data_IF_197612782238
#
_entry.id   IF_197612782238
#
_cell.length_a   1.000
_cell.length_b   1.000
_cell.length_c   1.000
_cell.angle_alpha   90.00
_cell.angle_beta   90.00
_cell.angle_gamma   90.00
#
_symmetry.space_group_name_H-M   'P 1'
#
loop_
_entity.id
_entity.type
_entity.pdbx_description
1 polymer ?
#
# COMPACT_ATOMS: atom_id res chain seq x y z
N UNK A 1 7.09 13.51 -0.53
CA UNK A 1 5.77 12.63 -0.29
C UNK A 1 4.49 13.34 -0.17
N UNK A 2 3.12 12.49 -0.34
CA UNK A 2 2.00 13.00 -0.14
C UNK A 2 1.71 11.42 0.41
N UNK A 3 0.58 11.34 1.64
CA UNK A 3 -0.03 10.63 1.64
C UNK A 3 -1.05 10.79 2.16
N UNK A 4 -2.15 10.06 1.24
CA UNK A 4 -3.75 10.10 1.78
C UNK A 4 -4.30 8.32 2.23
N UNK A 5 -4.79 8.80 3.29
CA UNK A 5 -5.35 7.19 3.78
C UNK A 5 -6.87 7.52 3.86
N UNK A 6 -7.25 6.57 3.95
CA UNK A 6 -8.90 5.73 3.31
C UNK A 6 -8.90 4.87 4.91
N UNK A 7 -9.68 4.71 5.27
CA UNK A 7 -10.35 3.53 6.05
C UNK A 7 -11.50 2.54 5.82
N UNK A 8 -11.00 1.34 5.90
CA UNK A 8 -12.81 0.72 5.23
C UNK A 8 -12.45 -0.91 6.43
N UNK A 9 -13.99 -1.57 6.29
CA UNK A 9 -14.29 -2.32 7.19
C UNK A 9 -13.18 -3.73 7.38
N UNK A 10 -12.33 -3.64 6.45
CA UNK A 10 -11.31 -4.66 5.74
C UNK A 10 -10.17 -4.19 6.04
N UNK A 11 -9.74 -2.84 6.28
CA UNK A 11 -7.68 -2.44 6.63
C UNK A 11 -8.11 -0.73 5.81
N UNK A 12 -6.71 -0.79 5.91
CA UNK A 12 -6.69 0.77 5.71
C UNK A 12 -5.68 1.11 4.08
N UNK A 13 -6.23 1.80 3.46
CA UNK A 13 -5.55 2.35 2.10
C UNK A 13 -4.86 3.44 2.26
N UNK A 14 -3.69 3.12 1.95
CA UNK A 14 -2.23 4.11 1.73
C UNK A 14 -2.46 4.67 0.59
N UNK A 15 -2.64 5.73 0.20
CA UNK A 15 -2.25 6.04 -1.50
C UNK A 15 -0.43 7.30 -1.25
N UNK A 16 -0.04 6.92 -2.07
CA UNK A 16 1.69 7.27 -1.79
C UNK A 16 2.06 8.55 -2.88
N UNK A 17 1.58 9.48 -2.98
CA UNK A 17 3.01 9.83 -4.05
C UNK A 17 3.81 10.05 -4.03
N UNK A 18 5.02 10.42 -4.56
CA UNK A 18 6.39 10.37 -5.04
C UNK A 18 6.79 10.72 -6.19
N UNK A 19 7.73 11.95 -6.23
CA UNK A 19 8.23 12.57 -7.34
C UNK A 19 9.79 12.85 -7.14
N UNK A 20 10.17 12.14 -8.07
CA UNK A 20 11.75 11.91 -8.32
C UNK A 20 12.19 13.50 -8.86
N UNK A 21 14.09 13.49 -9.41
CA UNK A 21 13.95 14.81 -9.91
C UNK A 21 14.03 14.05 -11.47
N UNK A 22 13.28 14.64 -11.87
CA UNK A 22 13.11 14.49 -13.69
C UNK A 22 14.59 15.29 -14.31
N UNK A 23 15.61 14.56 -14.22
CA UNK A 23 17.49 14.55 -15.04
C UNK A 23 17.77 13.69 -15.56
N UNK A 24 17.42 12.89 -16.17
CA UNK A 24 17.02 11.61 -16.67
C UNK A 24 16.09 11.13 -17.87
N UNK A 25 16.41 11.49 -18.90
CA UNK A 25 14.89 11.40 -20.20
C UNK A 25 14.90 9.70 -19.89
N UNK A 26 13.68 9.53 -19.04
CA UNK A 26 12.90 8.25 -18.96
C UNK A 26 11.67 8.36 -19.39
N UNK A 27 11.79 8.20 -21.30
CA UNK A 27 10.71 8.12 -22.01
C UNK A 27 10.12 6.61 -21.63
N UNK A 28 8.87 6.88 -22.01
CA UNK A 28 7.90 5.79 -21.05
C UNK A 28 8.54 4.14 -20.78
N UNK A 29 8.76 4.01 -19.82
CA UNK A 29 9.53 2.69 -19.28
C UNK A 29 8.17 1.96 -18.97
N UNK A 30 7.96 1.08 -19.07
CA UNK A 30 7.03 -0.38 -18.79
C UNK A 30 7.39 -0.79 -17.00
N UNK A 31 6.31 -0.89 -16.55
CA UNK A 31 6.42 -1.19 -15.28
C UNK A 31 6.36 -2.99 -15.22
N UNK A 32 5.63 -3.60 -15.92
CA UNK A 32 5.64 -4.73 -16.21
C UNK A 32 6.87 -5.69 -16.93
N UNK A 33 7.42 -6.49 -16.44
CA UNK A 33 8.71 -7.14 -17.11
C UNK A 33 8.21 -7.82 -18.11
N UNK A 34 7.07 -8.09 -18.51
CA UNK A 34 6.70 -9.00 -19.97
C UNK A 34 6.39 -7.87 -21.06
N UNK A 35 6.06 -6.77 -20.80
CA UNK A 35 6.21 -5.43 -21.55
C UNK A 35 7.39 -5.23 -22.05
N UNK A 36 8.49 -5.13 -20.79
CA UNK A 36 9.82 -4.55 -21.11
C UNK A 36 10.59 -5.32 -21.81
N UNK A 37 10.48 -6.65 -22.01
CA UNK A 37 11.05 -8.09 -22.34
C UNK A 37 10.49 -7.80 -24.28
N UNK A 38 9.41 -7.43 -24.26
CA UNK A 38 8.32 -7.09 -25.56
C UNK A 38 8.76 -6.02 -26.42
N UNK A 39 9.17 -4.84 -25.82
CA UNK A 39 9.72 -3.87 -26.10
C UNK A 39 11.26 -3.71 -26.15
N UNK A 40 11.83 -4.74 -25.12
CA UNK A 40 13.56 -4.13 -25.14
C UNK A 40 13.79 -3.08 -24.98
N UNK A 41 13.45 -2.70 -23.82
CA UNK A 41 13.70 -1.70 -23.00
C UNK A 41 13.77 -2.12 -21.28
N UNK A 42 14.37 -1.47 -20.31
CA UNK A 42 14.55 -2.41 -19.28
C UNK A 42 12.81 -1.71 -18.44
N UNK A 43 12.27 -2.18 -17.60
CA UNK A 43 11.60 -1.88 -16.22
C UNK A 43 11.89 -0.47 -15.71
N UNK A 44 10.97 0.43 -15.56
CA UNK A 44 10.56 1.39 -14.88
C UNK A 44 11.13 0.78 -13.19
N UNK A 45 12.08 1.44 -12.63
CA UNK A 45 12.69 1.40 -11.45
C UNK A 45 10.90 1.67 -10.34
N UNK A 46 11.14 0.51 -9.44
CA UNK A 46 10.23 0.57 -8.15
C UNK A 46 10.83 1.19 -7.42
N UNK A 47 10.37 1.93 -6.19
CA UNK A 47 10.30 2.49 -5.31
C UNK A 47 10.58 1.20 -3.87
N UNK A 48 11.62 1.29 -2.93
CA UNK A 48 11.76 0.56 -1.78
C UNK A 48 10.33 0.99 -0.85
N UNK A 49 9.34 0.07 -0.58
CA UNK A 49 8.28 0.41 0.84
C UNK A 49 8.59 -0.76 1.70
N UNK A 50 8.68 0.45 2.50
CA UNK A 50 8.73 -0.68 3.93
C UNK A 50 7.75 0.17 4.89
N UNK A 51 7.39 -0.88 5.86
CA UNK A 51 6.50 -0.27 7.32
C UNK A 51 6.59 -1.41 8.46
N UNK A 52 7.26 -0.27 9.15
CA UNK A 52 7.62 -0.96 10.27
C UNK A 52 6.82 -0.88 12.00
N UNK A 53 6.07 -1.31 12.73
CA UNK A 53 5.42 -1.10 13.95
C UNK A 53 6.82 -0.81 15.15
N UNK A 54 5.48 0.08 15.80
CA UNK A 54 6.38 0.66 16.82
C UNK A 54 7.50 -0.29 17.77
N UNK A 55 7.08 -1.38 18.31
CA UNK A 55 7.47 -2.67 18.46
C UNK A 55 9.10 -2.98 17.93
N UNK A 56 9.38 -2.52 16.42
CA UNK A 56 10.14 -2.73 15.77
C UNK A 56 9.94 -3.74 14.92
N UNK A 57 8.82 -4.47 14.99
CA UNK A 57 8.38 -5.55 13.91
C UNK A 57 8.04 -5.28 12.31
N UNK A 58 9.11 -5.83 11.32
CA UNK A 58 8.91 -5.47 10.08
C UNK A 58 7.43 -5.53 9.50
N UNK A 59 6.92 -5.36 8.64
CA UNK A 59 5.31 -5.62 7.67
C UNK A 59 6.03 -6.98 7.06
N UNK A 60 5.10 -7.94 6.67
CA UNK A 60 5.34 -8.47 5.70
C UNK A 60 4.75 -7.86 3.91
N UNK A 61 5.27 -7.68 3.17
CA UNK A 61 4.96 -7.08 1.65
C UNK A 61 4.58 -8.42 1.15
N UNK A 62 3.43 -8.52 0.61
CA UNK A 62 2.31 -9.30 -0.37
C UNK A 62 2.16 -8.74 -1.34
N UNK A 63 2.71 -9.63 -2.67
CA UNK A 63 2.54 -9.34 -4.03
C UNK A 63 1.13 -10.06 -4.58
N UNK A 64 0.46 -9.28 -5.09
CA UNK A 64 -0.61 -10.13 -6.02
C UNK A 64 -1.61 -10.85 -5.56
N UNK A 65 -0.92 -12.40 -6.11
CA UNK A 65 -2.16 -13.67 -5.97
C UNK A 65 -1.88 -13.91 -4.80
N UNK A 66 -1.05 -14.04 -4.31
CA UNK A 66 -0.61 -14.88 -2.44
C UNK A 66 -1.22 -14.22 -1.38
N UNK A 67 -1.59 -12.89 -1.15
CA UNK A 67 -2.32 -12.34 -0.47
C UNK A 67 -3.64 -13.10 0.23
N UNK A 68 -4.27 -13.26 -0.83
CA UNK A 68 -5.80 -14.26 -0.16
C UNK A 68 -5.57 -15.20 0.35
N UNK A 69 -4.58 -15.72 -0.04
CA UNK A 69 -4.13 -17.39 -0.13
C UNK A 69 -3.36 -17.46 1.79
N UNK A 70 -2.84 -16.47 2.25
CA UNK A 70 -1.67 -16.19 3.33
C UNK A 70 -2.49 -15.09 4.40
N UNK A 71 -3.43 -14.51 4.01
CA UNK A 71 -4.55 -13.50 4.71
C UNK A 71 -4.37 -13.89 6.14
N UNK A 72 -5.15 -15.37 6.51
CA UNK A 72 -5.52 -15.59 7.70
C UNK A 72 -3.67 -15.79 8.28
N UNK A 73 -2.85 -16.21 7.81
CA UNK A 73 -1.65 -16.38 8.48
C UNK A 73 -1.16 -15.44 9.17
N UNK A 74 -1.26 -14.10 8.66
CA UNK A 74 -1.00 -12.96 8.77
C UNK A 74 -1.68 -12.17 9.65
N UNK A 75 -2.94 -12.46 10.54
CA UNK A 75 -4.09 -11.71 11.10
C UNK A 75 -3.11 -11.17 12.31
N UNK A 76 -2.01 -11.85 13.17
CA UNK A 76 -1.23 -10.77 13.94
C UNK A 76 -0.36 -10.06 13.84
N UNK A 77 0.15 -9.62 12.80
CA UNK A 77 0.71 -8.64 12.21
C UNK A 77 0.49 -7.52 11.20
N UNK A 78 1.00 -6.58 11.28
CA UNK A 78 0.88 -5.71 10.01
C UNK A 78 1.47 -6.38 8.73
N UNK A 79 0.19 -6.73 7.92
CA UNK A 79 0.74 -6.81 6.34
C UNK A 79 0.16 -6.01 5.00
N UNK A 80 1.51 -5.37 4.27
CA UNK A 80 1.47 -4.58 3.35
C UNK A 80 0.88 -5.17 2.42
N UNK A 81 0.02 -4.84 1.72
CA UNK A 81 0.05 -5.17 0.25
C UNK A 81 0.09 -4.62 -0.82
N UNK A 82 0.98 -4.66 -1.67
CA UNK A 82 1.57 -3.51 -3.39
C UNK A 82 0.81 -3.81 -4.32
N UNK A 83 -0.19 -3.20 -4.45
CA UNK A 83 -1.22 -3.86 -6.02
C UNK A 83 -0.23 -3.51 -6.98
N UNK A 84 0.50 -2.49 -7.14
CA UNK A 84 1.29 -1.95 -7.89
C UNK A 84 0.74 -0.72 -7.91
N UNK A 85 2.40 0.29 -8.49
CA UNK A 85 2.59 1.54 -8.77
C UNK A 85 1.77 1.66 -10.13
N UNK A 86 1.55 2.99 -10.05
CA UNK A 86 0.85 3.73 -11.49
C UNK A 86 1.93 5.05 -11.47
N UNK A 87 2.55 4.86 -12.49
CA UNK A 87 3.86 6.29 -12.57
C UNK A 87 4.50 6.40 -14.11
N UNK A 88 5.37 7.30 -13.95
CA UNK A 88 5.99 7.54 -15.02
C UNK A 88 7.59 7.59 -14.65
N UNK A 89 8.75 7.62 -15.30
CA UNK A 89 10.21 7.84 -14.53
C UNK A 89 10.40 9.06 -13.85
N UNK A 90 9.46 10.41 -13.71
CA UNK A 90 10.04 11.18 -12.36
C UNK A 90 8.53 11.21 -11.62
N UNK A 91 7.44 10.27 -11.79
CA UNK A 91 6.43 10.62 -10.45
C UNK A 91 5.73 9.19 -10.80
N UNK A 92 5.53 8.63 -9.57
CA UNK A 92 4.80 7.44 -9.09
C UNK A 92 3.57 7.94 -8.17
N UNK A 93 2.22 7.41 -8.42
CA UNK A 93 1.84 6.76 -7.25
C UNK A 93 1.11 5.49 -6.80
N UNK A 94 1.36 4.86 -5.56
CA UNK A 94 1.25 3.73 -5.03
C UNK A 94 -0.08 3.77 -4.40
N UNK A 95 -0.87 2.84 -4.23
CA UNK A 95 -1.94 2.50 -3.43
C UNK A 95 -1.30 1.10 -2.65
N UNK A 96 -1.04 1.12 -1.40
CA UNK A 96 -1.09 0.44 -0.46
C UNK A 96 -1.92 -0.45 0.43
N UNK A 97 -2.35 -1.43 0.85
CA UNK A 97 -3.68 -1.66 1.69
C UNK A 97 -2.98 -2.38 2.42
N UNK A 98 -3.42 -2.09 3.87
CA UNK A 98 -2.45 -2.33 5.04
C UNK A 98 -3.64 -3.59 6.10
N UNK A 99 -3.66 -4.57 6.10
CA UNK A 99 -4.52 -5.56 7.12
C UNK A 99 -2.90 -6.19 7.67
N UNK A 100 -3.99 -6.39 9.52
CA UNK A 100 -5.45 -5.80 9.43
C UNK A 100 -5.00 -4.61 10.06
N UNK A 101 -6.54 -3.69 10.46
CA UNK A 101 -6.47 -2.19 10.56
C UNK A 101 -4.81 -2.53 12.03
N UNK A 102 -4.41 -1.62 11.97
CA UNK A 102 -3.14 -1.82 12.86
C UNK A 102 -3.41 -0.96 14.46
N UNK A 103 -2.97 -2.38 15.29
CA UNK A 103 -3.31 -1.74 16.63
C UNK A 103 -2.49 -0.80 16.91
N UNK A 104 -0.94 -0.07 16.60
CA UNK A 104 0.00 0.77 16.98
C UNK A 104 0.59 1.56 15.75
N UNK A 105 1.14 2.35 16.01
CA UNK A 105 2.23 3.46 15.53
C UNK A 105 2.77 2.56 14.18
N UNK A 106 2.85 3.03 13.44
CA UNK A 106 3.92 2.86 12.25
C UNK A 106 5.07 3.94 11.87
N UNK A 107 5.81 3.25 11.79
CA UNK A 107 6.91 4.08 10.40
C UNK A 107 6.70 3.42 9.21
N UNK A 108 6.33 4.54 8.08
CA UNK A 108 6.58 4.37 6.26
C UNK A 108 7.73 4.82 6.30
N UNK A 109 8.52 3.70 5.45
CA UNK A 109 9.67 4.02 4.96
C UNK A 109 9.67 4.05 3.63
N UNK A 110 10.02 4.90 2.79
CA UNK A 110 10.50 4.93 1.36
C UNK A 110 11.76 5.29 0.69
N UNK A 111 12.44 4.27 0.08
CA UNK A 111 13.21 4.95 -0.78
C UNK A 111 13.27 4.51 -2.64
N UNK A 112 13.69 5.91 -3.14
CA UNK A 112 14.11 5.73 -4.56
C UNK A 112 15.14 5.34 -5.13
N UNK A 113 16.40 4.95 -5.11
CA UNK A 113 17.60 4.88 -5.55
C UNK A 113 17.54 5.69 -6.84
N UNK A 114 17.13 4.19 -7.50
CA UNK A 114 17.52 4.74 -9.19
C UNK A 114 16.80 6.17 -9.57
N UNK A 115 16.05 7.01 -8.88
CA UNK A 115 15.73 8.38 -8.99
C UNK A 115 16.59 9.56 -8.48
N UNK A 116 17.50 9.32 -7.70
CA UNK A 116 18.20 9.68 -6.38
C UNK A 116 17.77 10.52 -5.19
N UNK A 117 16.35 9.74 -4.42
CA UNK A 117 15.39 9.80 -3.47
C UNK A 117 16.43 9.23 -2.79
N UNK A 118 16.60 9.87 -1.55
CA UNK A 118 17.35 9.42 -0.57
C UNK A 118 16.07 8.43 0.24
N UNK A 119 16.27 8.39 1.49
CA UNK A 119 15.40 7.40 2.12
C UNK A 119 14.74 8.21 2.85
N UNK A 120 13.18 8.10 2.70
CA UNK A 120 12.73 9.55 3.87
C UNK A 120 11.90 8.05 4.33
N UNK A 121 11.24 8.70 5.82
CA UNK A 121 9.95 7.87 6.39
C UNK A 121 9.52 9.01 7.19
N UNK A 122 7.98 8.42 7.40
CA UNK A 122 6.97 9.31 7.94
C UNK A 122 6.61 8.79 8.89
N UNK A 123 5.70 9.13 9.94
CA UNK A 123 5.10 8.24 11.12
C UNK A 123 3.30 8.30 10.47
N UNK A 124 3.23 7.13 10.99
CA UNK A 124 1.45 6.99 10.76
C UNK A 124 0.93 6.48 12.19
N UNK A 125 0.56 7.84 12.82
CA UNK A 125 0.46 7.85 14.38
C UNK A 125 -0.86 7.07 14.58
N UNK A 126 -1.29 6.11 15.76
CA UNK A 126 -2.38 5.45 15.78
C UNK A 126 -3.51 6.15 15.89
N UNK A 127 -3.34 7.63 16.85
CA UNK A 127 -4.58 8.82 16.74
C UNK A 127 -4.83 8.95 15.31
N UNK A 128 -4.28 9.25 14.25
CA UNK A 128 -3.98 9.27 13.05
C UNK A 128 -4.87 8.34 12.24
N UNK A 129 -4.23 6.97 12.48
CA UNK A 129 -5.07 5.85 11.81
C UNK A 129 -6.29 5.47 12.78
N UNK A 130 -6.38 5.62 13.76
CA UNK A 130 -7.79 6.01 14.50
C UNK A 130 -9.25 6.77 14.02
N UNK A 131 -8.34 7.96 13.79
CA UNK A 131 -9.18 9.37 13.34
C UNK A 131 -9.77 8.72 12.07
N UNK A 132 -8.62 8.49 11.24
CA UNK A 132 -9.10 7.39 9.42
C UNK A 132 -10.59 6.70 9.76
N UNK A 133 -10.49 5.52 10.69
CA UNK A 133 -11.08 4.60 10.59
C UNK A 133 -12.59 5.03 11.30
N UNK A 134 -12.58 5.70 11.95
CA UNK A 134 -14.11 6.86 12.76
C UNK A 134 -14.40 7.56 11.64
N UNK A 135 -14.11 7.44 10.39
CA UNK A 135 -14.95 8.45 9.11
C UNK A 135 -15.02 6.83 7.76
N UNK A 136 -14.40 5.66 8.49
CA UNK A 136 -15.15 4.39 7.56
C UNK A 136 -16.15 4.41 6.57
N UNK A 137 -16.04 4.92 5.26
CA UNK A 137 -16.86 4.14 4.48
C UNK A 137 -17.28 2.74 4.15
N UNK A 138 -18.42 2.45 4.63
CA UNK A 138 -18.59 1.26 4.62
C UNK A 138 -19.85 1.17 2.83
N UNK A 139 -18.31 0.28 2.14
CA UNK A 139 -18.92 0.39 0.44
C UNK A 139 -19.97 -0.44 0.57
N UNK A 140 -20.18 -1.64 1.53
CA UNK A 140 -20.95 -2.64 1.13
C UNK A 140 -20.97 -3.46 2.83
N UNK A 141 -22.21 -4.19 2.80
CA UNK A 141 -21.92 -4.86 4.25
C UNK A 141 -21.59 -6.65 4.08
N UNK A 142 -20.29 -6.89 4.07
CA UNK A 142 -19.54 -7.99 4.24
C UNK A 142 -20.19 -9.37 4.87
N UNK A 143 -21.08 -9.26 5.56
CA UNK A 143 -21.90 -9.88 6.16
C UNK A 143 -23.48 -10.03 5.04
N UNK A 144 -23.50 -11.30 4.56
CA UNK A 144 -24.60 -11.56 4.17
C UNK A 144 -25.55 -11.49 4.85
N UNK A 145 -26.65 -10.77 3.73
CA UNK A 145 -28.33 -10.81 3.91
C UNK A 145 -29.11 -11.54 5.07
N UNK A 146 -28.31 -12.72 5.45
CA UNK A 146 -28.88 -13.77 6.21
C UNK A 146 -29.02 -13.42 7.62
N UNK A 147 -28.63 -12.49 8.24
CA UNK A 147 -28.38 -12.01 9.84
C UNK A 147 -29.71 -11.39 9.46
N UNK A 148 -30.01 -10.45 8.41
CA UNK A 148 -31.02 -9.37 8.05
C UNK A 148 -32.60 -10.07 8.08
N UNK A 149 -32.58 -11.48 7.03
CA UNK A 149 -34.09 -12.23 7.26
C UNK A 149 -34.49 -12.85 8.39
N UNK A 150 -33.43 -12.74 9.55
CA UNK A 150 -33.65 -13.93 10.84
C UNK A 150 -34.48 -12.89 11.70
N UNK A 151 -35.06 -11.57 11.38
CA UNK A 151 -35.83 -10.59 11.96
C UNK A 151 -37.48 -10.80 11.48
N UNK A 152 -37.40 -11.68 10.32
CA UNK A 152 -38.69 -11.34 9.53
C UNK A 152 -39.52 -12.79 9.55
N UNK A 153 -39.37 -13.66 10.32
CA UNK A 153 -40.19 -14.47 10.69
C UNK A 153 -40.66 -15.02 11.94
#
# INVERSE_FOLDING_TARGET
>A
MLVEMRAYTTGVEIELALHGRADRATSFLPTDQRLADRLHVPVAPTPDISLTAADGTPSVVLQGRELFDQLDDFADRPTLFVPGGEGNGDHMTSRLWLYPFPATTLELGVAWPAQDIAPATTTLTIDDLQRTRDQIIELWPWRAEDELRGLGS
#
